data_IF_603366166539
#
_entry.id   IF_603366166539
#
_cell.length_a   1.000
_cell.length_b   1.000
_cell.length_c   1.000
_cell.angle_alpha   90.00
_cell.angle_beta   90.00
_cell.angle_gamma   90.00
#
_symmetry.space_group_name_H-M   'P 1'
#
loop_
_entity.id
_entity.type
_entity.pdbx_description
1 polymer ?
#
# COMPACT_ATOMS: atom_id res chain seq x y z
N UNK A 1 -21.79 -14.13 -10.44
CA UNK A 1 -22.24 -13.58 -9.09
C UNK A 1 -21.77 -14.14 -7.95
N UNK A 2 -20.03 -14.32 -7.98
CA UNK A 2 -18.95 -14.34 -6.84
C UNK A 2 -17.37 -13.91 -7.48
N UNK A 3 -17.69 -14.58 -8.45
CA UNK A 3 -15.93 -13.63 -9.11
C UNK A 3 -15.88 -12.82 -9.18
N UNK A 4 -17.37 -12.01 -9.87
CA UNK A 4 -17.35 -10.45 -9.98
C UNK A 4 -17.15 -9.73 -8.94
N UNK A 5 -17.79 -10.02 -7.67
CA UNK A 5 -17.38 -9.70 -6.59
C UNK A 5 -15.91 -9.54 -6.09
N UNK A 6 -15.40 -10.84 -6.40
CA UNK A 6 -13.94 -10.95 -5.87
C UNK A 6 -12.93 -10.42 -6.89
N UNK A 7 -13.15 -9.87 -8.18
CA UNK A 7 -12.37 -9.13 -8.98
C UNK A 7 -12.61 -7.50 -8.62
N UNK A 8 -13.62 -7.17 -8.17
CA UNK A 8 -14.11 -6.11 -7.67
C UNK A 8 -13.40 -5.63 -6.53
N UNK A 9 -13.08 -6.94 -5.59
CA UNK A 9 -12.53 -6.52 -4.52
C UNK A 9 -11.28 -6.43 -4.72
N UNK A 10 -10.56 -7.39 -5.35
CA UNK A 10 -9.21 -7.21 -5.68
C UNK A 10 -9.05 -5.96 -6.15
N UNK A 11 -9.90 -5.42 -7.17
CA UNK A 11 -9.42 -4.23 -7.61
C UNK A 11 -9.65 -2.67 -6.64
N UNK A 12 -9.85 -2.74 -5.83
CA UNK A 12 -10.24 -1.89 -4.71
C UNK A 12 -9.14 -2.03 -4.12
N UNK A 13 -8.81 -3.50 -3.54
CA UNK A 13 -7.58 -3.46 -2.37
C UNK A 13 -6.17 -2.78 -3.58
N UNK A 14 -6.19 -3.47 -5.01
CA UNK A 14 -5.07 -2.77 -5.67
C UNK A 14 -4.94 -1.19 -5.33
N UNK A 15 -6.47 -0.35 -6.05
CA UNK A 15 -5.98 0.88 -5.75
C UNK A 15 -6.09 1.59 -4.21
N UNK A 16 -6.49 0.94 -3.41
CA UNK A 16 -6.02 1.52 -2.09
C UNK A 16 -4.57 0.95 -2.13
N UNK A 17 -4.01 -0.04 -2.62
CA UNK A 17 -2.69 -0.14 -2.12
C UNK A 17 -1.66 0.70 -3.11
N UNK A 18 -1.85 1.30 -4.21
CA UNK A 18 -1.57 2.17 -5.05
C UNK A 18 -1.16 3.95 -3.84
N UNK A 19 -2.30 3.90 -3.12
CA UNK A 19 -2.50 5.42 -2.49
C UNK A 19 -1.40 4.84 -1.66
N UNK A 20 -1.25 3.93 -0.79
CA UNK A 20 -0.57 4.19 0.78
C UNK A 20 0.79 4.21 0.05
N UNK A 21 1.42 3.14 -1.30
CA UNK A 21 2.50 3.41 -1.77
C UNK A 21 2.85 4.54 -2.16
N UNK A 22 2.37 5.49 -2.53
CA UNK A 22 2.74 6.94 -3.13
C UNK A 22 2.92 8.13 -1.84
N UNK A 23 1.77 7.23 -0.81
CA UNK A 23 1.92 8.09 0.38
C UNK A 23 3.65 7.58 1.44
N UNK A 24 3.87 6.53 0.84
CA UNK A 24 5.52 6.03 1.48
C UNK A 24 6.05 7.02 1.29
N UNK A 25 6.10 6.65 -0.16
CA UNK A 25 6.88 7.48 -1.57
C UNK A 25 7.17 8.74 -0.97
N UNK A 26 5.94 9.51 -0.59
CA UNK A 26 6.02 11.20 -0.33
C UNK A 26 6.42 11.39 1.17
N UNK A 27 6.68 10.60 1.98
CA UNK A 27 6.90 10.49 3.12
C UNK A 27 8.62 10.17 3.18
N UNK A 28 9.25 9.79 2.20
CA UNK A 28 10.53 9.60 2.12
C UNK A 28 11.04 8.46 2.42
N UNK A 29 10.27 7.21 2.93
CA UNK A 29 9.52 5.91 3.10
C UNK A 29 9.94 4.84 2.31
N UNK A 30 10.35 3.81 2.46
CA UNK A 30 11.07 2.78 1.87
C UNK A 30 10.48 1.31 1.48
N UNK A 31 9.35 0.68 0.32
CA UNK A 31 8.97 -0.21 1.02
C UNK A 31 9.51 -1.52 0.90
N UNK A 32 9.77 -2.36 1.30
CA UNK A 32 11.15 -3.44 1.65
C UNK A 32 10.21 -5.28 1.41
N UNK A 33 8.88 -4.74 1.51
CA UNK A 33 8.07 -6.20 1.59
C UNK A 33 6.81 -6.07 2.02
N UNK A 34 5.99 -7.63 1.01
CA UNK A 34 4.46 -7.40 1.14
C UNK A 34 3.96 -8.46 1.37
N UNK A 35 3.02 -9.03 1.87
CA UNK A 35 2.41 -10.08 1.73
C UNK A 35 1.49 -10.08 1.92
N UNK A 36 0.22 -10.69 0.98
CA UNK A 36 -0.87 -10.58 0.73
C UNK A 36 -1.16 -8.87 0.14
N UNK A 37 -2.21 -8.50 1.11
CA UNK A 37 -2.58 -6.72 1.18
C UNK A 37 -1.43 -6.32 2.30
N UNK A 38 -0.64 -6.81 3.24
CA UNK A 38 0.12 -6.26 3.99
C UNK A 38 1.15 -5.49 2.90
N UNK A 39 1.75 -4.22 3.94
CA UNK A 39 2.67 -3.68 2.94
C UNK A 39 3.68 -3.45 4.53
N UNK A 40 5.29 -3.81 4.61
CA UNK A 40 6.12 -3.08 5.20
C UNK A 40 7.46 -2.50 4.71
N UNK A 41 7.24 -1.28 5.37
CA UNK A 41 8.10 0.31 4.91
C UNK A 41 9.05 0.42 6.16
N UNK A 42 9.82 1.01 5.73
CA UNK A 42 10.99 1.69 6.59
C UNK A 42 11.45 2.85 6.57
N UNK A 43 11.10 4.07 7.03
CA UNK A 43 11.23 5.42 7.43
C UNK A 43 12.37 5.67 8.44
N UNK A 44 13.21 6.62 6.92
CA UNK A 44 14.72 7.34 8.42
C UNK A 44 14.39 8.35 9.45
N UNK A 45 12.91 8.37 9.43
CA UNK A 45 12.44 9.16 11.10
C UNK A 45 11.26 8.89 11.10
N UNK A 46 10.99 8.73 12.71
CA UNK A 46 9.57 7.97 13.28
C UNK A 46 9.02 9.29 13.01
N UNK A 47 9.43 10.34 12.74
CA UNK A 47 8.87 11.79 12.85
C UNK A 47 8.80 12.67 11.75
N UNK A 48 9.32 12.31 10.76
CA UNK A 48 9.21 12.83 9.51
C UNK A 48 8.08 12.26 8.18
N UNK A 49 7.09 13.45 8.41
CA UNK A 49 6.36 13.98 7.23
C UNK A 49 7.08 15.02 7.40
N UNK A 50 7.89 15.57 6.23
CA UNK A 50 8.36 17.01 5.90
C UNK A 50 7.32 18.21 5.39
#
# INVERSE_FOLDING_TARGET
MMGEDEVKTLKILNERRSVIDKIIDENGGIIFGSAGDSVIAEFSSPIKGI
#
